data_IF_515768721773
#
_entry.id   IF_515768721773
#
_cell.length_a   1.000
_cell.length_b   1.000
_cell.length_c   1.000
_cell.angle_alpha   90.00
_cell.angle_beta   90.00
_cell.angle_gamma   90.00
#
_symmetry.space_group_name_H-M   'P 1'
#
loop_
_entity.id
_entity.type
_entity.pdbx_description
1 polymer ?
#
# COMPACT_ATOMS: atom_id res chain seq x y z
N UNK A 1 -12.72 5.76 26.01
CA UNK A 1 -12.02 5.78 25.05
C UNK A 1 -11.03 4.87 25.11
N UNK A 2 -11.11 3.50 24.71
CA UNK A 2 -10.61 2.27 25.03
C UNK A 2 -9.89 2.23 23.37
N UNK A 3 -8.28 2.37 23.78
CA UNK A 3 -7.63 2.09 21.97
C UNK A 3 -6.98 0.53 22.74
N UNK A 4 -7.24 0.22 21.08
CA UNK A 4 -7.14 -1.48 21.48
C UNK A 4 -5.17 -1.66 21.20
N UNK A 5 -4.77 -2.56 22.02
CA UNK A 5 -3.42 -3.06 21.84
C UNK A 5 -3.18 -3.24 20.27
N UNK A 6 -2.63 -3.16 19.13
CA UNK A 6 -2.31 -3.80 17.63
C UNK A 6 -1.62 -2.82 17.06
N UNK A 7 -0.14 -3.15 16.99
CA UNK A 7 0.76 -2.57 15.84
C UNK A 7 1.01 -1.23 16.74
N UNK A 8 2.51 -0.79 17.02
CA UNK A 8 3.06 0.39 17.16
C UNK A 8 2.51 1.66 16.22
N UNK A 9 1.87 2.79 16.44
CA UNK A 9 1.49 3.58 15.61
C UNK A 9 3.19 3.61 14.76
N UNK A 10 2.89 4.33 13.40
CA UNK A 10 4.39 4.64 13.13
C UNK A 10 5.05 5.42 13.52
N UNK A 11 6.07 5.90 13.40
CA UNK A 11 7.00 7.37 13.60
C UNK A 11 5.93 8.62 12.83
N UNK A 12 5.42 9.11 12.97
CA UNK A 12 5.02 10.44 11.55
C UNK A 12 6.38 11.01 11.10
N UNK A 13 7.56 11.22 11.95
CA UNK A 13 8.44 11.96 11.48
C UNK A 13 9.50 11.12 10.42
N UNK A 14 9.21 9.59 9.85
CA UNK A 14 9.37 8.59 8.97
C UNK A 14 8.33 8.76 7.62
N UNK A 15 7.63 8.81 7.99
CA UNK A 15 6.31 8.64 6.84
C UNK A 15 6.26 9.66 5.66
N UNK A 16 6.52 9.15 4.46
CA UNK A 16 6.10 9.43 2.96
C UNK A 16 4.63 9.06 2.86
N UNK A 17 3.88 9.94 2.83
CA UNK A 17 2.31 9.41 2.59
C UNK A 17 2.12 8.82 1.05
N UNK A 18 1.39 7.22 0.73
CA UNK A 18 1.16 7.45 -0.62
C UNK A 18 0.46 8.39 -1.32
N UNK A 19 0.68 8.78 -2.44
CA UNK A 19 -0.12 9.37 -3.20
C UNK A 19 -1.27 8.81 -4.33
N UNK A 20 -2.51 9.23 -4.77
CA UNK A 20 -3.29 8.67 -5.75
C UNK A 20 -3.49 9.70 -6.57
N UNK A 21 -3.81 9.40 -7.86
CA UNK A 21 -4.36 10.37 -8.79
C UNK A 21 -3.07 10.82 -9.64
N UNK A 22 -2.00 9.71 -9.78
CA UNK A 22 -0.73 10.00 -10.34
C UNK A 22 -0.92 10.15 -11.79
N UNK A 23 -1.78 9.31 -12.49
CA UNK A 23 -1.65 8.75 -13.91
C UNK A 23 -3.11 9.96 -14.39
N UNK A 24 -3.00 11.03 -13.54
CA UNK A 24 -4.03 11.99 -14.49
C UNK A 24 -5.30 12.07 -13.98
N UNK A 25 -6.57 12.87 -14.65
CA UNK A 25 -7.67 13.30 -14.09
C UNK A 25 -8.69 12.16 -14.91
N UNK A 26 -8.39 12.07 -15.64
CA UNK A 26 -9.16 10.80 -16.39
C UNK A 26 -8.96 9.46 -16.36
N UNK A 27 -8.43 8.76 -15.24
CA UNK A 27 -8.01 7.15 -14.94
C UNK A 27 -8.37 7.60 -13.42
N UNK A 28 -8.45 6.23 -12.92
CA UNK A 28 -8.49 5.71 -11.33
C UNK A 28 -7.69 6.68 -10.85
N UNK A 29 -7.81 6.76 -9.36
CA UNK A 29 -6.74 7.37 -8.49
C UNK A 29 -5.80 6.64 -8.34
N UNK A 30 -6.13 4.93 -8.42
CA UNK A 30 -4.74 4.00 -8.30
C UNK A 30 -4.71 3.83 -9.71
N UNK A 31 -3.95 3.60 -10.86
CA UNK A 31 -3.55 2.93 -11.81
C UNK A 31 -3.43 1.63 -12.65
N UNK A 32 -3.37 0.50 -11.32
CA UNK A 32 -2.90 -0.47 -11.48
C UNK A 32 -3.62 -2.18 -10.04
N UNK A 33 -3.59 -2.79 -10.70
CA UNK A 33 -4.22 -4.07 -9.45
C UNK A 33 -3.06 -4.81 -9.89
N UNK A 34 -2.77 -5.33 -8.55
CA UNK A 34 -1.49 -6.64 -8.55
C UNK A 34 -1.55 -7.52 -7.23
N UNK A 35 -0.67 -8.80 -7.10
CA UNK A 35 -0.38 -8.94 -5.85
C UNK A 35 1.35 -9.35 -5.55
N UNK A 36 1.19 -10.00 -4.23
CA UNK A 36 2.36 -10.09 -3.44
C UNK A 36 3.02 -11.91 -3.94
N UNK A 37 3.89 -11.80 -4.85
CA UNK A 37 4.77 -12.57 -5.50
C UNK A 37 5.19 -13.82 -4.26
N UNK A 38 5.29 -15.14 -4.81
CA UNK A 38 5.59 -16.20 -4.06
C UNK A 38 6.82 -15.86 -2.86
N UNK A 39 6.38 -15.63 -1.76
CA UNK A 39 7.52 -15.42 -0.68
C UNK A 39 8.21 -16.71 -0.50
N UNK A 40 9.75 -16.47 0.20
CA UNK A 40 10.10 -17.49 0.50
C UNK A 40 9.49 -17.97 1.73
N UNK A 41 9.32 -19.36 2.10
CA UNK A 41 8.54 -20.45 3.29
C UNK A 41 9.92 -20.57 4.19
N UNK A 42 10.79 -20.51 4.22
CA UNK A 42 12.18 -20.65 4.87
C UNK A 42 12.60 -19.35 5.69
N UNK A 43 12.31 -18.04 4.79
CA UNK A 43 12.56 -17.02 5.23
C UNK A 43 11.97 -16.33 6.40
N UNK A 44 11.55 -15.18 6.26
CA UNK A 44 10.65 -14.39 7.05
C UNK A 44 9.15 -14.69 7.06
N UNK A 45 8.75 -14.46 5.12
CA UNK A 45 7.89 -15.08 4.45
C UNK A 45 6.88 -13.85 4.37
N UNK A 46 7.01 -12.83 4.66
CA UNK A 46 6.01 -11.27 4.60
C UNK A 46 6.87 -10.61 3.40
N UNK A 47 6.37 -9.64 3.26
CA UNK A 47 6.26 -8.17 2.56
C UNK A 47 6.50 -7.25 3.33
N UNK A 48 7.22 -6.34 4.14
CA UNK A 48 7.01 -5.20 4.70
C UNK A 48 6.22 -4.06 4.07
N UNK A 49 5.55 -3.13 4.07
CA UNK A 49 4.71 -2.63 4.22
C UNK A 49 5.28 -1.30 5.20
N UNK A 50 6.01 -0.45 4.41
CA UNK A 50 6.93 0.30 5.29
C UNK A 50 5.97 1.88 4.99
N UNK A 51 6.56 3.09 5.93
CA UNK A 51 5.76 4.48 6.78
C UNK A 51 6.88 5.19 5.22
N UNK A 52 7.82 4.58 4.65
CA UNK A 52 8.19 5.56 3.57
C UNK A 52 8.94 4.62 2.33
N UNK A 53 9.13 5.08 0.90
CA UNK A 53 10.03 4.06 0.45
C UNK A 53 12.14 4.26 0.54
N UNK A 54 11.94 3.42 1.45
CA UNK A 54 12.90 2.91 2.34
C UNK A 54 13.56 2.14 2.93
N UNK A 55 13.95 0.99 2.94
CA UNK A 55 14.25 0.32 3.84
C UNK A 55 14.18 0.25 5.88
N UNK A 56 14.59 2.11 5.87
CA UNK A 56 15.34 2.54 7.06
C UNK A 56 13.99 3.14 8.02
N UNK A 57 12.52 3.05 7.12
CA UNK A 57 11.50 3.41 7.58
C UNK A 57 11.15 2.61 8.47
N UNK A 58 9.98 2.79 9.34
CA UNK A 58 9.47 2.04 9.91
C UNK A 58 8.32 0.96 9.01
N UNK A 59 8.44 -0.24 9.40
CA UNK A 59 7.43 -1.27 8.91
C UNK A 59 6.04 -0.88 10.17
N UNK A 60 5.17 -0.56 8.64
CA UNK A 60 3.53 -0.15 9.17
C UNK A 60 2.99 -1.77 9.30
N UNK A 61 3.47 -2.71 8.47
CA UNK A 61 2.55 -3.98 8.52
C UNK A 61 3.28 -5.07 7.36
N UNK A 62 2.60 -6.26 7.75
CA UNK A 62 3.47 -7.10 7.50
C UNK A 62 1.83 -7.76 6.14
N UNK A 63 2.25 -7.99 4.90
CA UNK A 63 1.60 -8.59 3.79
C UNK A 63 1.90 -10.45 3.31
N UNK A 64 1.69 -10.78 2.88
CA UNK A 64 1.95 -12.39 2.43
C UNK A 64 1.65 -12.64 0.86
N UNK A 65 2.70 -13.25 0.84
CA UNK A 65 1.60 -14.09 -0.86
C UNK A 65 0.32 -14.02 -1.07
N UNK A 66 0.10 -13.88 -2.45
CA UNK A 66 -1.04 -13.46 -2.95
C UNK A 66 -2.23 -12.79 -2.10
N UNK A 67 -1.07 -11.80 -1.51
CA UNK A 67 -2.11 -10.94 -0.86
C UNK A 67 -2.57 -9.19 -2.35
N UNK A 68 -3.88 -9.11 -2.58
CA UNK A 68 -4.06 -8.37 -3.85
C UNK A 68 -4.04 -6.77 -3.05
N UNK A 69 -3.56 -6.05 -3.85
CA UNK A 69 -2.30 -4.66 -3.81
C UNK A 69 -3.31 -3.84 -4.79
N UNK A 70 -3.64 -2.76 -4.33
CA UNK A 70 -3.72 -1.57 -5.86
C UNK A 70 -2.39 -0.77 -5.69
N UNK A 71 -2.26 -0.44 -7.16
CA UNK A 71 -0.71 0.46 -7.20
C UNK A 71 -1.44 1.85 -7.39
N UNK A 72 -0.28 2.50 -6.72
CA UNK A 72 -1.64 4.17 -6.64
C UNK A 72 0.01 5.07 -6.87
N UNK A 73 1.06 4.25 -6.70
CA UNK A 73 2.38 5.73 -6.40
C UNK A 73 3.51 4.70 -6.90
N UNK A 74 4.60 5.86 -7.11
CA UNK A 74 6.38 4.98 -7.60
C UNK A 74 7.08 5.87 -6.95
N UNK A 75 7.74 5.63 -6.86
CA UNK A 75 9.20 5.95 -5.88
C UNK A 75 10.31 5.14 -6.35
N UNK A 76 11.16 5.69 -6.87
CA UNK A 76 12.29 4.55 -7.31
C UNK A 76 11.89 2.83 -7.64
N UNK A 77 12.53 2.29 -6.64
CA UNK A 77 11.84 0.53 -6.64
C UNK A 77 11.08 0.28 -5.43
N UNK A 78 9.89 1.42 -5.27
CA UNK A 78 9.19 1.51 -4.33
C UNK A 78 7.76 1.26 -4.42
N UNK A 79 6.78 0.89 -4.58
CA UNK A 79 5.06 0.89 -4.49
C UNK A 79 4.75 1.49 -3.63
N UNK A 80 3.80 2.38 -4.21
CA UNK A 80 2.73 3.24 -3.08
C UNK A 80 1.78 1.81 -3.30
N UNK A 81 1.25 1.43 -2.12
CA UNK A 81 -0.22 0.44 -2.46
C UNK A 81 -1.00 0.82 -1.31
N UNK A 82 -2.70 0.68 -1.91
CA UNK A 82 -3.63 0.25 -1.00
C UNK A 82 -3.91 -0.69 -1.17
N UNK A 83 -4.66 -1.46 -0.14
CA UNK A 83 -4.65 -2.78 0.31
C UNK A 83 -5.77 -2.93 1.37
N UNK A 84 -6.81 -3.66 1.43
CA UNK A 84 -7.45 -4.70 2.26
C UNK A 84 -6.96 -4.60 3.88
N UNK A 85 -7.13 -4.07 5.07
CA UNK A 85 -7.08 -4.86 6.42
C UNK A 85 -7.16 -6.38 6.29
N UNK A 86 -6.83 -6.97 7.21
CA UNK A 86 -7.17 -7.98 7.87
C UNK A 86 -8.45 -8.00 8.69
N UNK A 87 -9.56 -8.67 7.93
CA UNK A 87 -10.83 -8.84 8.41
C UNK A 87 -11.59 -7.28 8.28
N UNK A 88 -11.05 -6.88 7.40
CA UNK A 88 -11.95 -6.00 6.71
C UNK A 88 -13.12 -6.09 5.50
N UNK A 89 -14.45 -6.23 5.75
CA UNK A 89 -14.84 -6.83 4.69
C UNK A 89 -15.47 -5.82 3.11
N UNK A 90 -15.39 -4.44 3.43
CA UNK A 90 -15.51 -3.46 2.75
C UNK A 90 -14.47 -3.99 1.55
N UNK A 91 -14.23 -3.48 0.35
CA UNK A 91 -13.55 -3.75 -1.27
C UNK A 91 -13.42 -2.85 -1.43
N UNK A 92 -14.45 -1.67 -1.25
CA UNK A 92 -14.77 -0.31 -1.48
C UNK A 92 -13.09 0.55 -0.95
N UNK A 93 -11.94 0.81 -1.52
CA UNK A 93 -10.77 1.58 -0.74
C UNK A 93 -11.27 2.83 -1.34
N UNK A 94 -12.47 3.37 -1.80
CA UNK A 94 -12.40 4.82 -2.41
C UNK A 94 -11.22 5.23 -3.46
N UNK A 95 -10.53 4.36 -4.39
CA UNK A 95 -9.23 3.95 -5.43
C UNK A 95 -9.95 4.40 -6.96
N UNK A 96 -10.88 4.11 -7.10
CA UNK A 96 -11.86 3.74 -8.15
C UNK A 96 -12.54 4.99 -8.78
N UNK A 97 -11.81 6.50 -8.27
CA UNK A 97 -12.43 7.63 -8.32
C UNK A 97 -11.37 8.53 -9.15
N UNK A 98 -12.03 9.42 -10.36
CA UNK A 98 -10.93 10.24 -10.68
C UNK A 98 -10.82 11.27 -9.92
N UNK A 99 -9.14 11.80 -9.81
CA UNK A 99 -9.20 12.80 -9.17
C UNK A 99 -8.60 14.47 -9.87
N UNK A 100 -8.93 15.32 -9.40
CA UNK A 100 -8.81 16.48 -10.89
C UNK A 100 -7.39 16.81 -10.28
N UNK A 101 -6.28 16.38 -9.32
CA UNK A 101 -5.45 16.76 -9.07
C UNK A 101 -4.51 15.49 -7.94
N UNK A 102 -4.29 15.11 -7.97
CA UNK A 102 -2.94 14.09 -7.13
C UNK A 102 -3.25 14.48 -5.55
N UNK A 103 -3.16 13.56 -4.63
CA UNK A 103 -3.61 14.06 -3.19
C UNK A 103 -2.83 12.47 -2.72
N UNK A 104 -2.57 12.90 -1.15
CA UNK A 104 -2.86 11.55 -0.01
C UNK A 104 -3.88 11.04 0.10
N UNK A 105 -3.23 9.33 -0.27
CA UNK A 105 -4.38 8.75 0.44
C UNK A 105 -5.15 8.89 2.10
N UNK A 106 -6.43 8.99 1.71
CA UNK A 106 -6.66 8.80 3.61
C UNK A 106 -7.81 8.22 3.45
N UNK A 107 -8.54 7.21 2.60
CA UNK A 107 -9.53 6.29 2.45
C UNK A 107 -9.43 5.40 3.37
N UNK A 108 -10.41 4.46 3.40
CA UNK A 108 -10.70 3.12 4.90
C UNK A 108 -9.94 2.15 4.29
N UNK A 109 -8.72 1.70 3.41
CA UNK A 109 -8.20 1.26 3.24
C UNK A 109 -6.30 1.18 4.19
N UNK A 110 -5.80 0.28 4.28
CA UNK A 110 -4.31 0.13 4.39
C UNK A 110 -3.73 0.63 3.36
N UNK A 111 -2.61 1.21 3.63
CA UNK A 111 -1.61 1.66 2.75
C UNK A 111 -0.10 1.71 3.47
N UNK A 112 0.73 2.24 1.94
CA UNK A 112 1.76 2.16 2.74
C UNK A 112 3.03 2.17 1.60
N UNK A 113 4.34 1.98 1.53
CA UNK A 113 5.56 1.11 0.70
C UNK A 113 5.90 -0.21 0.79
N UNK A 114 5.51 -0.71 -0.49
CA UNK A 114 6.70 -2.02 -0.42
C UNK A 114 7.91 -2.13 -1.61
N UNK A 115 8.25 -2.52 -1.31
CA UNK A 115 9.57 -2.94 -2.64
C UNK A 115 8.98 -3.65 -3.94
N UNK A 116 9.12 -3.49 -5.07
CA UNK A 116 8.46 -3.79 -6.42
C UNK A 116 9.17 -4.97 -6.47
N UNK A 117 10.17 -5.66 -6.50
CA UNK A 117 10.77 -6.86 -6.61
C UNK A 117 10.31 -7.84 -6.09
N UNK A 118 9.14 -7.38 -5.47
CA UNK A 118 7.76 -8.66 -4.49
C UNK A 118 6.49 -8.73 -4.93
N UNK A 119 6.02 -7.91 -6.06
CA UNK A 119 4.80 -7.74 -6.41
C UNK A 119 4.71 -7.87 -7.80
N UNK A 120 3.73 -8.16 -8.09
CA UNK A 120 3.19 -8.41 -9.82
C UNK A 120 1.90 -7.70 -10.15
N UNK A 121 2.44 -6.42 -11.14
CA UNK A 121 1.05 -6.32 -11.79
C UNK A 121 0.20 -6.83 -12.82
N UNK A 122 -0.99 -6.99 -12.50
CA UNK A 122 -1.94 -8.15 -13.10
C UNK A 122 -2.55 -7.25 -14.17
N UNK A 123 -2.96 -6.04 -13.84
CA UNK A 123 -4.13 -5.23 -14.62
C UNK A 123 -3.55 -3.28 -14.35
N UNK A 124 -3.73 -3.34 -15.62
CA UNK A 124 -3.36 -1.79 -15.50
C UNK A 124 -3.82 -0.80 -16.94
#
# INVERSE_FOLDING_TARGET
>A
MLVAPGVAAHDPADAQPVMIGLDGPNLDACGGYGEVDPLDPDGDNFLAVRAAPTTRSSIMDRIHTGQGLLFCDVDGDWVGVVYRGEGQDDWDCGTNINLPEPREYHGPCRHGWVHGDYVTLLIG
#
